data_IF_611753191391
#
_entry.id   IF_611753191391
#
_cell.length_a   1.000
_cell.length_b   1.000
_cell.length_c   1.000
_cell.angle_alpha   90.00
_cell.angle_beta   90.00
_cell.angle_gamma   90.00
#
_symmetry.space_group_name_H-M   'P 1'
#
loop_
_entity.id
_entity.type
_entity.pdbx_description
1 polymer ?
#
# COMPACT_ATOMS: atom_id res chain seq x y z
N UNK A 1 -69.93 -82.74 19.85
CA UNK A 1 -69.27 -81.90 20.45
C UNK A 1 -68.01 -81.51 19.65
N UNK A 2 -68.14 -82.01 17.94
CA UNK A 2 -67.28 -81.67 16.50
C UNK A 2 -67.80 -80.38 16.17
N UNK A 3 -68.87 -80.27 15.91
CA UNK A 3 -68.92 -78.89 15.06
C UNK A 3 -68.39 -77.87 16.41
N UNK A 4 -68.93 -78.03 17.53
CA UNK A 4 -68.16 -76.75 18.67
C UNK A 4 -66.49 -76.38 18.60
N UNK A 5 -65.56 -77.76 18.38
CA UNK A 5 -64.04 -77.68 18.13
C UNK A 5 -64.13 -76.71 16.58
N UNK A 6 -64.75 -77.62 15.75
CA UNK A 6 -64.75 -77.07 14.03
C UNK A 6 -65.07 -75.41 14.36
N UNK A 7 -65.99 -74.96 14.95
CA UNK A 7 -66.42 -73.18 14.73
C UNK A 7 -65.40 -72.81 15.64
N UNK A 8 -64.81 -73.24 16.65
CA UNK A 8 -63.69 -72.47 17.98
C UNK A 8 -62.49 -72.26 17.13
N UNK A 9 -61.76 -73.23 16.23
CA UNK A 9 -61.01 -73.57 15.51
C UNK A 9 -60.67 -72.38 14.26
N UNK A 10 -62.08 -72.50 13.35
CA UNK A 10 -62.75 -71.34 12.53
C UNK A 10 -62.40 -70.03 12.88
N UNK A 11 -62.60 -69.83 14.25
CA UNK A 11 -62.88 -67.79 14.80
C UNK A 11 -61.67 -68.04 15.25
N UNK A 12 -60.58 -68.96 16.25
CA UNK A 12 -59.27 -68.47 16.16
C UNK A 12 -58.31 -68.61 14.65
N UNK A 13 -58.94 -69.20 13.89
CA UNK A 13 -58.02 -68.85 12.59
C UNK A 13 -58.33 -67.55 11.87
N UNK A 14 -59.65 -67.22 11.51
CA UNK A 14 -60.28 -65.56 11.42
C UNK A 14 -59.75 -64.40 11.98
N UNK A 15 -59.98 -64.49 13.45
CA UNK A 15 -59.43 -64.06 14.69
C UNK A 15 -57.95 -63.27 14.14
N UNK A 16 -56.91 -64.93 14.02
CA UNK A 16 -55.37 -64.50 13.56
C UNK A 16 -55.48 -64.06 12.49
N UNK A 17 -56.11 -64.58 11.55
CA UNK A 17 -55.72 -63.75 10.13
C UNK A 17 -55.97 -62.47 10.06
N UNK A 18 -57.28 -62.02 10.73
CA UNK A 18 -57.64 -60.68 10.88
C UNK A 18 -56.51 -59.67 11.85
N UNK A 19 -56.09 -59.91 12.73
CA UNK A 19 -55.34 -59.45 13.64
C UNK A 19 -53.91 -59.57 12.96
N UNK A 20 -53.57 -60.77 12.08
CA UNK A 20 -52.13 -60.74 11.32
C UNK A 20 -52.46 -59.58 9.99
N UNK A 21 -53.11 -59.47 9.38
CA UNK A 21 -53.88 -58.56 8.43
C UNK A 21 -53.77 -57.14 8.91
N UNK A 22 -54.54 -56.63 9.76
CA UNK A 22 -54.54 -55.09 10.80
C UNK A 22 -52.64 -55.13 11.35
N UNK A 23 -51.70 -55.94 11.56
CA UNK A 23 -50.62 -55.31 12.05
C UNK A 23 -49.84 -55.24 10.56
N UNK A 24 -49.80 -55.79 9.66
CA UNK A 24 -49.17 -56.13 8.44
C UNK A 24 -49.27 -54.51 7.69
N UNK A 25 -50.77 -54.14 7.99
CA UNK A 25 -51.36 -52.97 7.42
C UNK A 25 -50.65 -52.13 7.74
N UNK A 26 -50.39 -52.08 9.92
CA UNK A 26 -49.44 -50.76 9.97
C UNK A 26 -48.32 -51.27 9.76
N UNK A 27 -47.68 -51.87 10.04
CA UNK A 27 -46.47 -51.77 9.23
C UNK A 27 -46.03 -51.25 8.31
N UNK A 28 -46.90 -51.61 6.70
CA UNK A 28 -46.55 -50.95 5.83
C UNK A 28 -47.00 -49.33 5.82
N UNK A 29 -47.89 -49.35 6.75
CA UNK A 29 -48.39 -47.71 6.82
C UNK A 29 -47.36 -46.56 7.56
N UNK A 30 -46.13 -47.63 8.62
CA UNK A 30 -45.25 -46.75 9.25
C UNK A 30 -44.11 -46.76 8.36
N UNK A 31 -43.82 -47.91 7.14
CA UNK A 31 -42.45 -47.88 6.48
C UNK A 31 -42.99 -46.37 5.33
N UNK A 32 -43.80 -46.46 4.86
CA UNK A 32 -44.70 -45.65 3.92
C UNK A 32 -44.41 -44.00 4.52
N UNK A 33 -44.62 -43.81 6.19
CA UNK A 33 -44.76 -42.76 6.41
C UNK A 33 -43.42 -42.31 6.47
N UNK A 34 -41.83 -44.01 7.37
CA UNK A 34 -40.76 -43.45 7.16
C UNK A 34 -40.15 -43.15 6.15
N UNK A 35 -40.52 -43.79 5.34
CA UNK A 35 -39.95 -43.23 3.54
C UNK A 35 -40.19 -42.25 2.85
N UNK A 36 -41.37 -41.59 3.31
CA UNK A 36 -41.78 -40.28 3.20
C UNK A 36 -40.95 -39.22 4.23
N UNK A 37 -40.73 -39.15 5.07
CA UNK A 37 -40.10 -38.69 5.93
C UNK A 37 -38.55 -38.72 5.42
N UNK A 38 -38.04 -39.59 5.03
CA UNK A 38 -36.70 -39.94 4.56
C UNK A 38 -36.33 -38.81 3.43
N UNK A 39 -37.38 -39.20 2.97
CA UNK A 39 -37.51 -38.51 1.22
C UNK A 39 -37.47 -36.83 1.97
N UNK A 40 -38.09 -35.94 2.39
CA UNK A 40 -38.55 -34.73 3.06
C UNK A 40 -36.98 -33.86 3.53
N UNK A 41 -36.74 -35.18 4.56
CA UNK A 41 -35.21 -34.41 5.32
C UNK A 41 -34.33 -34.76 4.11
N UNK A 42 -34.29 -35.41 3.20
CA UNK A 42 -32.90 -35.51 2.31
C UNK A 42 -33.06 -34.36 1.39
N UNK A 43 -34.75 -33.38 0.87
CA UNK A 43 -34.76 -32.68 0.34
C UNK A 43 -34.52 -31.21 0.98
N UNK A 44 -34.17 -31.44 2.07
CA UNK A 44 -34.29 -30.45 3.28
C UNK A 44 -32.83 -30.01 3.64
N UNK A 45 -31.70 -31.28 3.21
CA UNK A 45 -30.73 -31.27 3.47
C UNK A 45 -30.34 -30.26 2.05
N UNK A 46 -30.35 -31.22 0.68
CA UNK A 46 -29.97 -31.03 -0.27
C UNK A 46 -30.51 -29.73 -0.57
N UNK A 47 -31.38 -29.11 0.07
CA UNK A 47 -31.73 -27.43 -0.42
C UNK A 47 -30.85 -26.62 0.63
N UNK A 48 -30.63 -27.08 1.86
CA UNK A 48 -29.48 -26.48 2.35
C UNK A 48 -28.37 -26.14 1.92
N UNK A 49 -27.23 -27.92 1.48
CA UNK A 49 -26.19 -27.79 0.55
C UNK A 49 -26.66 -26.65 -0.41
N UNK A 50 -27.36 -26.56 -1.45
CA UNK A 50 -27.45 -25.76 -2.61
C UNK A 50 -27.50 -24.10 -1.93
N UNK A 51 -28.02 -23.72 -1.17
CA UNK A 51 -28.43 -22.79 -0.48
C UNK A 51 -27.11 -22.07 0.45
N UNK A 52 -26.55 -22.83 0.93
CA UNK A 52 -25.06 -22.72 1.69
C UNK A 52 -24.31 -22.29 0.41
N UNK A 53 -24.06 -22.80 -0.59
CA UNK A 53 -22.72 -23.15 -1.74
C UNK A 53 -23.08 -22.04 -2.34
N UNK A 54 -24.49 -21.80 -2.77
CA UNK A 54 -24.93 -20.18 -3.50
C UNK A 54 -24.48 -19.03 -2.46
N UNK A 55 -24.68 -18.74 -1.24
CA UNK A 55 -24.34 -17.72 -0.50
C UNK A 55 -22.28 -17.74 -0.41
N UNK A 56 -22.21 -19.33 -0.06
CA UNK A 56 -20.53 -19.06 -0.28
C UNK A 56 -20.06 -18.87 -1.62
N UNK A 57 -20.54 -18.88 -2.46
CA UNK A 57 -20.16 -18.22 -4.00
C UNK A 57 -20.21 -17.06 -4.47
N UNK A 58 -21.15 -16.27 -4.07
CA UNK A 58 -22.03 -15.15 -3.62
C UNK A 58 -21.11 -14.02 -3.27
N UNK A 59 -20.87 -14.63 -1.88
CA UNK A 59 -19.57 -13.92 -1.00
C UNK A 59 -18.66 -13.80 -1.65
N UNK A 60 -17.74 -15.30 -1.96
CA UNK A 60 -16.37 -15.41 -2.81
C UNK A 60 -16.49 -14.35 -4.08
N UNK A 61 -17.14 -14.12 -4.63
CA UNK A 61 -17.33 -13.51 -5.59
C UNK A 61 -17.26 -11.75 -5.33
N UNK A 62 -18.33 -11.08 -4.60
CA UNK A 62 -17.90 -9.83 -3.80
C UNK A 62 -16.95 -9.46 -3.53
N UNK A 63 -16.16 -10.74 -2.58
CA UNK A 63 -14.80 -10.44 -2.00
C UNK A 63 -13.99 -10.79 -3.12
N UNK A 64 -14.09 -11.20 -3.85
CA UNK A 64 -13.36 -11.01 -5.14
C UNK A 64 -13.00 -9.65 -5.70
N UNK A 65 -13.99 -9.06 -6.25
CA UNK A 65 -14.26 -8.15 -6.84
C UNK A 65 -13.46 -6.97 -6.06
N UNK A 66 -14.05 -6.83 -5.11
CA UNK A 66 -13.43 -6.01 -4.13
C UNK A 66 -11.69 -5.95 -3.73
N UNK A 67 -11.32 -7.67 -3.85
CA UNK A 67 -9.75 -7.15 -3.80
C UNK A 67 -9.36 -6.55 -5.54
N UNK A 68 -10.16 -6.89 -6.63
CA UNK A 68 -9.00 -6.66 -7.60
C UNK A 68 -9.73 -5.25 -7.97
N UNK A 69 -10.54 -4.42 -7.56
CA UNK A 69 -10.86 -2.97 -7.14
C UNK A 69 -9.30 -2.64 -6.81
N UNK A 70 -9.33 -2.98 -5.24
CA UNK A 70 -7.81 -2.44 -4.21
C UNK A 70 -7.02 -2.62 -5.41
N UNK A 71 -6.59 -3.82 -6.07
CA UNK A 71 -5.56 -4.02 -6.63
C UNK A 71 -5.36 -3.13 -7.36
N UNK A 72 -6.19 -2.61 -8.30
CA UNK A 72 -6.23 -1.79 -9.45
C UNK A 72 -6.02 -0.39 -8.88
N UNK A 73 -6.99 0.10 -7.93
CA UNK A 73 -6.38 1.04 -7.23
C UNK A 73 -4.82 1.57 -6.83
N UNK A 74 -4.20 0.36 -5.96
CA UNK A 74 -2.96 0.26 -5.89
C UNK A 74 -1.81 0.52 -7.07
N UNK A 75 -2.48 -0.52 -8.19
CA UNK A 75 -1.55 -0.28 -9.77
C UNK A 75 -1.43 1.63 -10.52
N UNK A 76 -2.90 1.50 -10.17
CA UNK A 76 -3.15 2.86 -10.39
C UNK A 76 -2.02 3.89 -9.42
N UNK A 77 -1.87 4.22 -8.47
CA UNK A 77 -0.98 4.96 -7.67
C UNK A 77 0.29 4.61 -7.71
N UNK A 78 0.83 3.11 -7.90
CA UNK A 78 2.16 3.18 -8.74
C UNK A 78 2.59 3.59 -9.69
N UNK A 79 1.82 3.30 -10.89
CA UNK A 79 2.04 4.35 -11.94
C UNK A 79 1.95 5.98 -11.86
N UNK A 80 1.43 6.39 -11.46
CA UNK A 80 1.23 7.98 -10.52
C UNK A 80 2.58 8.51 -10.37
N UNK A 81 2.89 7.59 -9.16
CA UNK A 81 4.19 7.83 -8.11
C UNK A 81 5.01 7.21 -9.07
N UNK A 82 5.47 6.31 -10.42
CA UNK A 82 6.04 6.42 -11.10
C UNK A 82 6.71 7.35 -12.14
N UNK A 83 5.40 7.62 -12.63
CA UNK A 83 5.18 8.94 -13.77
C UNK A 83 5.89 10.26 -12.81
N UNK A 84 5.63 10.35 -11.54
CA UNK A 84 5.65 11.65 -11.12
C UNK A 84 7.39 11.49 -10.71
N UNK A 85 7.80 10.42 -10.48
CA UNK A 85 9.54 10.40 -10.36
C UNK A 85 10.07 10.57 -11.49
N UNK A 86 9.84 9.95 -12.58
CA UNK A 86 10.32 10.29 -13.86
C UNK A 86 10.14 11.81 -14.26
N UNK A 87 9.17 12.61 -14.19
CA UNK A 87 9.08 13.82 -14.64
C UNK A 87 9.77 14.48 -13.88
N UNK A 88 9.77 13.92 -12.46
CA UNK A 88 10.84 14.83 -11.66
C UNK A 88 12.10 14.84 -12.20
N UNK A 89 12.26 13.40 -12.19
CA UNK A 89 14.02 13.06 -12.33
C UNK A 89 14.66 13.78 -13.50
N UNK A 90 13.60 13.74 -14.71
CA UNK A 90 13.91 14.47 -16.15
C UNK A 90 13.66 15.79 -15.63
N UNK A 91 13.13 16.82 -14.85
CA UNK A 91 13.25 18.49 -14.93
C UNK A 91 14.04 18.74 -14.29
N UNK A 92 14.66 17.60 -12.98
CA UNK A 92 15.60 17.92 -11.95
C UNK A 92 16.90 17.62 -12.61
N UNK A 93 17.15 16.89 -13.41
CA UNK A 93 18.90 16.47 -14.11
C UNK A 93 19.26 17.76 -14.83
N UNK A 94 18.52 17.93 -15.57
CA UNK A 94 18.34 19.73 -16.23
C UNK A 94 18.57 20.37 -15.62
N UNK A 95 18.03 20.87 -14.75
CA UNK A 95 17.43 22.04 -13.71
C UNK A 95 18.67 22.35 -13.40
N UNK A 96 19.36 21.23 -12.65
CA UNK A 96 20.26 20.90 -11.37
C UNK A 96 21.88 20.83 -12.12
N UNK A 97 21.71 20.15 -13.51
CA UNK A 97 22.84 20.37 -13.95
C UNK A 97 23.16 22.25 -14.40
N UNK A 98 21.87 23.25 -15.26
CA UNK A 98 21.88 24.02 -15.78
C UNK A 98 22.37 25.19 -14.29
N UNK A 99 21.93 24.76 -13.13
CA UNK A 99 22.17 25.94 -11.93
C UNK A 99 23.70 25.41 -11.48
N UNK A 100 24.17 24.62 -11.59
CA UNK A 100 25.30 24.50 -11.52
C UNK A 100 26.84 24.37 -11.96
N UNK A 101 25.91 25.08 -13.36
CA UNK A 101 26.83 25.80 -15.36
C UNK A 101 26.79 27.06 -14.43
N UNK A 102 25.51 27.91 -14.07
CA UNK A 102 25.37 29.35 -14.35
C UNK A 102 26.00 29.79 -12.48
N UNK A 103 27.01 29.95 -12.84
CA UNK A 103 28.24 30.70 -11.46
C UNK A 103 27.46 31.74 -10.79
N UNK A 104 27.15 32.72 -11.21
CA UNK A 104 25.96 33.66 -10.91
C UNK A 104 24.89 33.65 -9.60
N UNK A 105 24.30 32.39 -10.38
CA UNK A 105 23.35 31.87 -9.39
C UNK A 105 23.59 30.86 -8.29
N UNK A 106 25.00 30.08 -8.70
CA UNK A 106 25.44 29.71 -7.70
C UNK A 106 25.65 30.26 -6.54
N UNK A 107 26.27 31.25 -6.92
CA UNK A 107 27.04 32.48 -6.09
C UNK A 107 26.45 33.06 -5.04
N UNK A 108 25.41 33.69 -5.69
CA UNK A 108 24.17 33.71 -4.96
C UNK A 108 23.18 33.03 -3.96
N UNK A 109 23.06 31.92 -4.18
CA UNK A 109 22.95 31.16 -3.27
C UNK A 109 23.64 30.49 -2.19
N UNK A 110 24.88 30.61 -2.38
CA UNK A 110 25.69 30.24 -1.27
C UNK A 110 26.11 31.65 -0.60
N UNK A 111 26.08 32.79 -0.87
CA UNK A 111 25.72 33.95 -0.17
C UNK A 111 24.21 34.37 0.77
N UNK A 112 23.37 32.94 0.19
CA UNK A 112 21.99 33.51 0.94
C UNK A 112 21.87 32.46 1.94
N UNK A 113 22.63 30.69 1.35
CA UNK A 113 23.03 30.24 2.58
C UNK A 113 23.66 31.04 3.93
N UNK A 114 24.91 31.09 3.43
CA UNK A 114 25.91 32.07 4.65
C UNK A 114 25.07 32.65 5.17
N UNK A 115 24.25 34.09 4.49
CA UNK A 115 23.05 34.62 5.45
C UNK A 115 22.38 34.38 6.15
N UNK A 116 22.10 33.27 5.98
CA UNK A 116 20.96 31.98 6.98
C UNK A 116 21.85 31.32 7.99
N UNK A 117 22.58 30.97 7.80
CA UNK A 117 23.36 29.92 8.73
C UNK A 117 23.67 31.06 10.17
N UNK A 118 23.36 31.13 11.49
CA UNK A 118 23.36 31.30 12.67
C UNK A 118 24.52 32.39 12.55
N UNK A 119 24.51 33.29 13.11
CA UNK A 119 25.25 34.54 12.60
C UNK A 119 26.67 35.08 13.85
N UNK A 120 26.41 34.02 14.84
CA UNK A 120 26.51 33.47 15.75
C UNK A 120 28.44 33.20 16.24
N UNK A 121 28.35 32.19 15.15
CA UNK A 121 29.47 31.69 15.23
C UNK A 121 30.22 31.86 13.38
N UNK A 122 31.70 31.79 13.35
CA UNK A 122 32.06 31.50 12.24
C UNK A 122 32.32 30.16 11.25
N UNK A 123 31.92 30.27 10.04
CA UNK A 123 31.76 29.59 8.72
C UNK A 123 32.73 29.57 8.29
N UNK A 124 33.60 28.06 7.53
CA UNK A 124 34.05 27.58 6.74
C UNK A 124 33.14 27.44 5.62
N UNK A 125 33.67 27.56 4.59
CA UNK A 125 32.92 27.75 2.80
C UNK A 125 33.83 26.84 2.25
N UNK A 126 34.02 25.45 2.18
CA UNK A 126 34.90 25.09 1.05
C UNK A 126 34.51 24.85 -0.23
N UNK A 127 35.04 24.92 -1.31
CA UNK A 127 34.83 25.27 -3.14
C UNK A 127 35.90 24.89 -4.15
N UNK A 128 35.77 24.17 -4.97
CA UNK A 128 36.79 24.00 -6.12
C UNK A 128 37.43 25.23 -6.56
N UNK A 129 36.68 26.44 -6.56
CA UNK A 129 36.93 27.86 -7.41
C UNK A 129 36.59 28.79 -6.44
N UNK A 130 37.25 28.83 -4.83
CA UNK A 130 37.15 29.60 -3.87
C UNK A 130 37.79 31.18 -4.24
N UNK A 131 38.62 31.59 -5.10
CA UNK A 131 38.74 33.14 -5.93
C UNK A 131 37.97 33.81 -6.50
N UNK A 132 37.16 33.11 -7.25
CA UNK A 132 35.43 33.01 -7.74
C UNK A 132 35.08 33.60 -6.71
N UNK A 133 34.79 32.37 -5.81
CA UNK A 133 33.67 32.69 -4.76
C UNK A 133 33.71 34.43 -3.77
N UNK A 134 34.90 34.32 -3.74
CA UNK A 134 35.64 35.28 -2.47
C UNK A 134 35.33 36.98 -3.09
N UNK A 135 35.82 36.76 -4.48
CA UNK A 135 35.54 37.67 -5.58
C UNK A 135 33.86 38.71 -5.04
N UNK A 136 32.92 37.38 -5.45
CA UNK A 136 31.78 37.49 -5.92
C UNK A 136 31.14 37.89 -3.90
N UNK A 137 31.52 37.68 -3.20
CA UNK A 137 31.34 37.59 -2.02
C UNK A 137 31.86 39.10 -1.35
N UNK A 138 33.03 39.30 -1.77
CA UNK A 138 33.31 41.03 -1.69
C UNK A 138 32.65 42.17 -2.32
N UNK A 139 32.05 41.95 -3.42
CA UNK A 139 31.03 42.44 -4.10
C UNK A 139 29.78 42.76 -3.48
N UNK A 140 29.65 41.63 -2.84
CA UNK A 140 28.03 41.24 -3.15
C UNK A 140 27.82 41.05 -1.55
N UNK A 141 28.42 40.45 -1.29
CA UNK A 141 27.78 40.30 0.25
C UNK A 141 29.33 40.30 1.50
N UNK A 142 30.10 41.67 1.49
CA UNK A 142 31.51 42.02 2.32
C UNK A 142 31.07 42.06 3.76
N UNK A 143 29.86 42.55 3.87
CA UNK A 143 28.87 42.08 5.76
C UNK A 143 29.43 40.58 6.43
N UNK A 144 28.65 39.47 5.31
CA UNK A 144 29.14 38.41 5.57
C UNK A 144 30.70 37.90 6.30
N UNK A 145 31.90 38.57 5.20
CA UNK A 145 33.04 38.52 4.91
C UNK A 145 33.74 38.65 6.59
N UNK A 146 33.43 39.99 7.02
CA UNK A 146 33.48 40.70 8.17
C UNK A 146 33.11 40.19 9.30
N UNK A 147 32.09 39.14 9.28
CA UNK A 147 31.29 38.49 10.12
C UNK A 147 32.05 37.04 10.49
N UNK A 148 32.78 36.70 9.67
CA UNK A 148 33.48 35.17 9.89
C UNK A 148 33.02 34.55 8.69
N UNK A 149 32.53 34.70 7.66
CA UNK A 149 32.58 33.74 6.80
C UNK A 149 34.45 33.61 6.05
N UNK A 150 34.66 32.55 6.23
CA UNK A 150 35.81 31.75 5.66
C UNK A 150 35.59 31.19 4.14
N UNK A 151 36.11 31.62 3.47
CA UNK A 151 36.18 30.45 2.26
C UNK A 151 37.46 30.14 1.51
N UNK A 152 37.86 28.84 1.26
CA UNK A 152 38.53 27.76 1.28
C UNK A 152 38.55 27.26 0.21
N UNK A 153 39.63 26.87 -0.82
CA UNK A 153 39.68 26.34 -1.40
C UNK A 153 40.39 24.60 -1.57
N UNK A 154 39.25 23.68 -2.20
CA UNK A 154 39.56 22.18 -1.90
C UNK A 154 39.81 21.57 -3.00
N UNK A 155 41.00 20.78 -3.15
CA UNK A 155 41.23 20.08 -4.39
C UNK A 155 40.79 18.92 -4.25
N UNK A 156 40.43 17.91 -5.21
CA UNK A 156 40.13 16.90 -5.74
C UNK A 156 38.42 16.67 -4.71
N UNK A 157 37.52 17.60 -4.62
CA UNK A 157 36.54 17.23 -3.95
C UNK A 157 35.22 16.94 -5.09
N UNK A 158 34.29 15.76 -5.14
CA UNK A 158 33.44 16.02 -5.84
C UNK A 158 32.18 16.82 -5.78
N UNK A 159 31.99 17.38 -4.95
CA UNK A 159 31.02 18.27 -4.45
C UNK A 159 31.34 20.02 -4.79
N UNK A 160 30.20 20.52 -4.75
CA UNK A 160 29.99 22.01 -5.27
C UNK A 160 30.80 22.98 -4.50
N UNK A 161 30.08 22.66 -3.16
CA UNK A 161 30.34 23.27 -2.08
C UNK A 161 30.25 22.37 -0.59
N UNK A 162 31.00 22.71 0.36
CA UNK A 162 30.98 21.94 1.76
C UNK A 162 30.48 23.94 2.96
N UNK A 163 29.77 23.39 3.78
CA UNK A 163 29.26 24.67 4.28
C UNK A 163 29.91 23.89 6.26
N UNK A 164 30.61 24.29 6.60
CA UNK A 164 30.95 23.85 8.28
C UNK A 164 31.42 25.04 9.25
N UNK A 165 31.24 24.98 10.81
CA UNK A 165 31.48 25.99 11.11
C UNK A 165 33.19 25.71 11.81
N UNK A 166 33.94 26.75 12.28
CA UNK A 166 35.15 26.88 12.05
C UNK A 166 36.12 25.36 12.85
N UNK A 167 34.92 24.95 13.86
CA UNK A 167 35.01 24.25 15.11
C UNK A 167 35.16 22.59 13.76
N UNK A 168 35.18 22.73 12.89
CA UNK A 168 34.58 21.13 11.98
C UNK A 168 33.40 20.05 12.52
N UNK A 169 32.52 20.56 13.86
CA UNK A 169 31.64 20.13 14.62
C UNK A 169 30.56 19.54 13.67
N UNK A 170 30.10 20.19 12.94
CA UNK A 170 28.86 19.46 11.51
C UNK A 170 29.59 20.13 10.19
N UNK A 171 29.54 19.14 9.28
CA UNK A 171 29.93 19.67 7.82
C UNK A 171 28.21 19.49 6.95
N UNK A 172 28.03 20.10 6.49
CA UNK A 172 26.54 20.30 5.08
C UNK A 172 27.97 19.48 4.01
N UNK A 173 27.62 19.34 3.25
CA UNK A 173 28.54 19.18 2.21
C UNK A 173 27.24 19.01 0.98
N UNK A 174 27.32 19.94 -0.37
CA UNK A 174 26.34 20.10 -1.58
C UNK A 174 27.27 19.79 -2.61
N UNK A 175 26.64 18.63 -3.11
CA UNK A 175 27.18 18.58 -4.41
C UNK A 175 25.95 18.11 -5.34
N UNK A 176 25.92 17.64 -6.67
CA UNK A 176 24.82 17.23 -7.48
C UNK A 176 23.99 16.40 -7.23
N UNK A 177 24.47 15.82 -5.80
CA UNK A 177 23.31 14.49 -5.65
C UNK A 177 22.53 14.97 -4.77
N UNK A 178 23.30 15.32 -3.46
CA UNK A 178 22.78 16.20 -2.78
C UNK A 178 21.78 17.33 -3.14
N UNK A 179 21.79 18.11 -3.53
CA UNK A 179 20.46 19.30 -4.87
C UNK A 179 20.13 18.49 -5.21
N UNK A 180 20.12 17.72 -6.33
CA UNK A 180 19.06 16.83 -6.54
C UNK A 180 18.12 16.29 -5.78
N UNK A 181 18.56 15.56 -4.71
CA UNK A 181 17.86 15.03 -3.63
C UNK A 181 17.12 16.07 -2.83
N UNK A 182 17.49 16.89 -2.86
CA UNK A 182 16.82 17.93 -2.14
C UNK A 182 15.41 18.71 -2.86
N UNK A 183 15.95 18.90 -3.97
CA UNK A 183 14.95 19.83 -5.37
C UNK A 183 14.00 18.54 -5.25
N UNK A 184 14.15 17.23 -5.27
CA UNK A 184 13.42 16.67 -6.09
C UNK A 184 12.70 15.90 -4.75
N UNK A 185 12.47 16.33 -3.76
CA UNK A 185 11.61 16.03 -1.91
C UNK A 185 11.04 17.38 -2.08
N UNK A 186 11.35 18.43 -3.02
CA UNK A 186 10.63 19.81 -2.89
C UNK A 186 9.73 19.99 -4.19
N UNK A 187 10.34 19.85 -5.25
CA UNK A 187 9.34 19.10 -6.35
C UNK A 187 7.92 18.48 -6.21
N UNK A 188 8.42 16.99 -6.20
CA UNK A 188 7.62 16.10 -6.06
C UNK A 188 6.33 16.40 -5.49
N UNK A 189 6.01 16.64 -3.81
CA UNK A 189 4.69 17.33 -3.79
C UNK A 189 3.81 18.51 -4.88
N UNK A 190 4.27 19.42 -5.26
CA UNK A 190 4.02 20.12 -6.03
C UNK A 190 3.67 19.38 -7.74
N UNK A 191 4.09 18.92 -8.00
CA UNK A 191 4.38 18.04 -9.44
C UNK A 191 2.80 17.12 -8.68
N UNK A 192 2.82 16.10 -8.20
CA UNK A 192 2.00 15.27 -7.75
C UNK A 192 0.78 15.89 -7.75
N UNK A 193 0.51 16.96 -7.51
CA UNK A 193 -0.31 18.45 -7.26
C UNK A 193 -1.06 18.98 -8.36
N UNK A 194 -0.16 18.80 -9.70
CA UNK A 194 -0.57 19.49 -10.37
C UNK A 194 -0.68 18.20 -11.33
N UNK A 195 -0.61 17.16 -11.09
CA UNK A 195 -0.57 15.89 -12.50
C UNK A 195 -1.72 15.35 -11.95
N UNK A 196 -2.59 15.46 -10.71
CA UNK A 196 -3.24 14.40 -10.42
C UNK A 196 -4.31 14.87 -9.16
#
# INVERSE_FOLDING_TARGET
MENKIQELTDKIYREGVEKGNEEAQRLIANAQEEAKKIIEDARKEAESIVNSSRKSADELAENTKSELKLFAGQAVNALKSEVATMVTDKLITASVKDFAQDKDYLNAFIVALASKWSIDEPIVISTADAESLKKYFAAHAKALLDKGVTIQQVNGIKTLFTVSPADGSYKVNFGEEEFMNYFKAFLRPQLVEMLF
#
